data_IF_702919855744
#
_entry.id   IF_702919855744
#
_cell.length_a   1.000
_cell.length_b   1.000
_cell.length_c   1.000
_cell.angle_alpha   90.00
_cell.angle_beta   90.00
_cell.angle_gamma   90.00
#
_symmetry.space_group_name_H-M   'P 1'
#
loop_
_entity.id
_entity.type
_entity.pdbx_description
1 polymer ?
#
# COMPACT_ATOMS: atom_id res chain seq x y z
N UNK A 1 -11.22 1.91 -1.34
CA UNK A 1 -9.75 1.36 -1.29
C UNK A 1 -9.59 -0.31 -1.09
N UNK A 2 -8.99 -0.93 -1.71
CA UNK A 2 -8.48 -2.45 -1.22
C UNK A 2 -7.88 -2.17 -0.75
N UNK A 3 -8.41 -2.99 1.19
CA UNK A 3 -7.07 -3.68 1.96
C UNK A 3 -6.23 -5.20 1.50
N UNK A 4 -4.83 -4.35 1.59
CA UNK A 4 -4.00 -5.48 1.38
C UNK A 4 -3.19 -5.93 2.77
N UNK A 5 -2.87 -7.13 2.68
CA UNK A 5 -2.26 -7.75 3.62
C UNK A 5 -1.25 -8.99 3.14
N UNK A 6 0.04 -8.67 4.04
CA UNK A 6 0.87 -9.20 4.12
C UNK A 6 1.29 -11.19 4.66
N UNK A 7 1.16 -12.07 4.36
CA UNK A 7 1.30 -13.66 4.96
C UNK A 7 2.17 -13.35 6.19
N UNK A 8 2.51 -13.68 7.04
CA UNK A 8 3.45 -13.31 7.92
C UNK A 8 3.94 -14.91 8.47
N UNK A 9 3.36 -15.92 8.28
CA UNK A 9 4.03 -17.53 8.34
C UNK A 9 3.09 -17.86 9.81
N UNK A 10 2.34 -17.00 10.68
CA UNK A 10 1.02 -17.18 11.89
C UNK A 10 0.35 -18.26 11.00
N UNK A 11 0.15 -19.62 11.97
CA UNK A 11 -0.42 -20.55 12.19
C UNK A 11 -1.42 -21.21 13.40
N UNK A 12 -1.21 -20.33 13.99
CA UNK A 12 -1.96 -20.63 15.57
C UNK A 12 -3.06 -20.25 15.50
N UNK A 13 -3.71 -21.10 16.19
CA UNK A 13 -5.21 -21.81 15.94
C UNK A 13 -6.00 -21.27 17.29
N UNK A 14 -6.69 -20.38 17.69
CA UNK A 14 -7.16 -20.45 18.62
C UNK A 14 -8.62 -20.34 18.36
N UNK A 15 -9.51 -21.38 17.04
CA UNK A 15 -11.08 -21.18 16.77
C UNK A 15 -10.70 -21.69 15.75
N UNK A 16 -11.49 -22.36 15.37
CA UNK A 16 -11.53 -22.96 14.10
C UNK A 16 -11.74 -21.85 12.49
N UNK A 17 -10.60 -22.12 12.05
CA UNK A 17 -10.37 -21.65 10.70
C UNK A 17 -9.66 -22.22 9.74
N UNK A 18 -9.38 -21.84 8.32
CA UNK A 18 -9.15 -22.87 7.28
C UNK A 18 -7.47 -22.82 7.66
N UNK A 19 -7.23 -23.79 6.74
CA UNK A 19 -5.27 -23.96 7.06
C UNK A 19 -4.63 -23.39 5.58
N UNK A 20 -3.46 -22.56 6.23
CA UNK A 20 -2.61 -21.76 5.51
C UNK A 20 -2.13 -22.47 4.48
N UNK A 21 -2.13 -23.48 3.72
CA UNK A 21 -1.37 -24.48 2.97
C UNK A 21 -1.31 -23.36 1.67
N UNK A 22 -2.67 -22.39 1.62
CA UNK A 22 -2.74 -22.20 0.03
C UNK A 22 -1.52 -20.49 0.16
N UNK A 23 -1.04 -20.32 1.43
CA UNK A 23 -0.61 -19.00 1.53
C UNK A 23 0.97 -19.41 1.87
N UNK A 24 1.18 -18.09 1.36
CA UNK A 24 3.02 -18.02 0.70
C UNK A 24 3.31 -16.75 1.61
N UNK A 25 4.23 -17.48 2.43
CA UNK A 25 4.98 -16.31 3.40
C UNK A 25 5.60 -14.93 2.35
N UNK A 26 5.43 -13.89 3.22
CA UNK A 26 5.76 -12.44 2.72
C UNK A 26 4.42 -12.47 0.98
N UNK A 27 4.08 -12.90 0.64
CA UNK A 27 2.84 -12.81 -0.48
C UNK A 27 2.19 -11.60 0.37
N UNK A 28 1.51 -10.68 -0.61
CA UNK A 28 0.78 -9.99 -0.54
C UNK A 28 -0.73 -10.64 -1.11
N UNK A 29 -1.66 -10.28 -0.10
CA UNK A 29 -3.55 -10.48 -0.60
C UNK A 29 -4.10 -9.86 0.13
N UNK A 30 -5.14 -9.46 -1.69
CA UNK A 30 -6.30 -8.20 -1.07
C UNK A 30 -7.62 -9.05 -0.07
N UNK A 31 -7.85 -8.81 0.65
CA UNK A 31 -8.97 -8.86 1.47
C UNK A 31 -10.14 -8.24 1.04
N UNK A 32 -11.57 -9.22 0.70
CA UNK A 32 -12.07 -9.04 -0.02
C UNK A 32 -13.46 -9.08 1.01
N UNK A 33 -13.90 -9.22 2.21
CA UNK A 33 -13.98 -9.44 3.92
C UNK A 33 -13.72 -9.39 4.91
N UNK A 34 -13.94 -9.31 5.74
CA UNK A 34 -13.76 -9.39 6.90
C UNK A 34 -14.79 -9.90 7.52
N UNK A 35 -14.85 -11.19 8.21
CA UNK A 35 -15.80 -10.98 9.48
C UNK A 35 -15.61 -11.03 11.04
N UNK A 36 -15.75 -10.29 11.77
CA UNK A 36 -15.66 -9.66 12.89
C UNK A 36 -16.19 -10.08 13.86
N UNK A 37 -15.62 -10.93 14.79
CA UNK A 37 -16.65 -11.46 16.26
C UNK A 37 -15.94 -10.75 17.53
N UNK A 38 -16.64 -10.85 18.70
CA UNK A 38 -15.92 -10.24 19.69
C UNK A 38 -14.27 -10.20 20.31
N UNK A 39 -13.89 -10.87 19.80
CA UNK A 39 -12.19 -11.27 20.38
C UNK A 39 -11.17 -12.21 18.92
N UNK A 40 -11.74 -12.50 17.89
CA UNK A 40 -10.94 -11.97 16.67
C UNK A 40 -11.73 -11.87 15.49
N UNK A 41 -10.83 -11.73 14.34
CA UNK A 41 -11.52 -11.79 13.24
C UNK A 41 -10.83 -12.63 12.00
N UNK A 42 -11.65 -13.34 11.08
CA UNK A 42 -11.17 -13.37 10.18
C UNK A 42 -11.05 -12.54 8.60
N UNK A 43 -10.37 -12.85 8.05
CA UNK A 43 -9.93 -12.57 6.57
C UNK A 43 -10.36 -13.65 5.27
N UNK A 44 -11.17 -13.26 4.61
CA UNK A 44 -11.56 -13.59 2.93
C UNK A 44 -10.82 -13.06 2.15
N UNK A 45 -9.77 -13.78 1.34
CA UNK A 45 -8.68 -13.70 0.48
C UNK A 45 -9.44 -13.54 -0.98
N UNK A 46 -9.14 -12.66 -1.70
CA UNK A 46 -9.10 -12.77 -3.00
C UNK A 46 -8.66 -13.96 -3.84
N UNK A 47 -8.92 -15.05 -4.33
CA UNK A 47 -8.75 -15.93 -5.40
C UNK A 47 -7.42 -17.12 -4.12
N UNK A 48 -7.90 -17.07 -2.84
CA UNK A 48 -7.82 -18.38 -1.85
C UNK A 48 -9.05 -18.70 -1.13
N UNK A 49 -9.49 -19.88 -1.28
CA UNK A 49 -10.36 -20.50 -0.58
C UNK A 49 -10.14 -20.51 0.85
N UNK A 50 -11.31 -20.20 1.75
CA UNK A 50 -11.05 -19.86 3.05
C UNK A 50 -10.74 -18.98 3.95
N UNK A 51 -10.84 -19.28 5.21
CA UNK A 51 -11.28 -17.67 6.26
C UNK A 51 -9.78 -18.09 7.26
N UNK A 52 -9.25 -16.77 7.01
CA UNK A 52 -7.55 -16.58 7.50
C UNK A 52 -7.81 -15.72 8.96
N UNK A 53 -7.40 -15.95 9.97
CA UNK A 53 -6.99 -15.60 11.28
C UNK A 53 -6.18 -14.02 10.76
N UNK A 54 -6.90 -13.17 11.00
CA UNK A 54 -5.94 -11.97 10.70
C UNK A 54 -4.68 -11.70 11.65
N UNK A 55 -4.70 -12.10 12.37
CA UNK A 55 -2.78 -12.10 13.13
C UNK A 55 -1.98 -12.56 12.35
N UNK A 56 -2.35 -13.50 11.46
CA UNK A 56 -1.46 -14.36 10.77
C UNK A 56 -0.74 -12.91 9.50
N UNK A 57 -1.41 -11.68 9.56
CA UNK A 57 -0.97 -11.27 8.08
C UNK A 57 -0.71 -9.70 8.99
N UNK A 58 0.36 -9.31 8.24
CA UNK A 58 1.02 -7.95 8.45
C UNK A 58 -0.06 -6.58 7.61
N UNK A 59 0.03 -5.93 8.18
CA UNK A 59 -0.80 -4.64 7.28
C UNK A 59 0.17 -4.16 6.28
N UNK A 60 -0.34 -4.40 4.98
CA UNK A 60 0.53 -3.11 4.08
C UNK A 60 -0.26 -2.09 4.01
N UNK A 61 0.28 -1.07 4.07
CA UNK A 61 0.18 0.61 3.87
C UNK A 61 0.63 0.84 2.85
N UNK A 62 -0.13 1.26 2.08
CA UNK A 62 0.66 2.15 0.66
C UNK A 62 1.07 3.32 1.13
N UNK A 63 2.15 3.62 1.50
CA UNK A 63 2.24 5.37 2.29
C UNK A 63 2.14 5.98 0.80
N UNK A 64 1.29 7.11 1.43
CA UNK A 64 0.24 8.26 0.27
C UNK A 64 1.35 9.72 0.48
N UNK A 65 1.86 10.06 -0.49
CA UNK A 65 2.36 11.31 -0.14
C UNK A 65 1.99 12.37 -1.06
N UNK A 66 2.23 13.93 -0.39
CA UNK A 66 2.08 15.03 -1.33
C UNK A 66 3.47 15.29 -1.86
N UNK A 67 3.72 15.64 -2.60
CA UNK A 67 4.91 16.14 -3.63
C UNK A 67 4.83 17.32 -4.43
N UNK A 68 5.42 17.83 -5.16
CA UNK A 68 5.51 18.80 -6.31
C UNK A 68 7.08 18.53 -7.28
N UNK A 69 6.77 18.49 -8.09
CA UNK A 69 7.91 18.66 -9.36
C UNK A 69 7.68 19.41 -10.37
N UNK A 70 8.68 19.54 -11.07
CA UNK A 70 9.22 20.71 -12.52
C UNK A 70 8.72 19.71 -13.69
N UNK A 71 8.90 18.63 -13.49
CA UNK A 71 9.16 17.29 -14.42
C UNK A 71 7.72 16.49 -14.31
N UNK A 72 6.94 16.22 -15.92
CA UNK A 72 5.86 15.02 -15.43
C UNK A 72 6.51 13.42 -15.31
N UNK A 73 5.61 12.64 -14.46
CA UNK A 73 6.53 11.92 -14.04
C UNK A 73 6.12 10.59 -15.49
N UNK A 74 7.03 9.53 -15.20
CA UNK A 74 7.33 8.31 -16.46
C UNK A 74 7.29 7.29 -16.06
N UNK A 75 6.54 6.28 -16.50
CA UNK A 75 6.32 4.85 -16.51
C UNK A 75 7.30 4.34 -16.69
N UNK A 76 7.98 3.14 -15.86
CA UNK A 76 9.11 2.27 -15.70
C UNK A 76 10.53 3.33 -15.30
N UNK A 77 10.07 4.35 -14.75
CA UNK A 77 11.73 5.17 -14.44
C UNK A 77 11.37 5.60 -13.03
N UNK A 78 12.34 5.97 -12.43
CA UNK A 78 12.84 6.94 -11.52
C UNK A 78 12.16 7.67 -11.19
N UNK A 79 11.56 8.78 -10.31
CA UNK A 79 11.02 9.97 -10.42
C UNK A 79 11.66 11.08 -9.08
N UNK A 80 12.58 12.12 -9.77
CA UNK A 80 12.60 13.57 -8.73
C UNK A 80 11.59 14.14 -8.50
N UNK A 81 11.31 14.49 -7.54
CA UNK A 81 10.56 15.26 -6.74
C UNK A 81 10.92 15.87 -5.63
N UNK A 82 10.06 16.35 -5.15
CA UNK A 82 10.34 16.86 -3.58
C UNK A 82 8.70 16.75 -2.93
N UNK A 83 8.84 16.13 -1.83
CA UNK A 83 8.06 15.63 -0.95
C UNK A 83 7.99 16.43 0.05
N UNK A 84 6.61 16.75 0.67
CA UNK A 84 6.00 17.43 1.93
C UNK A 84 6.58 16.89 2.93
N UNK A 85 7.28 17.03 4.20
CA UNK A 85 7.09 16.84 5.35
C UNK A 85 7.08 17.70 6.60
N UNK A 86 6.59 16.67 7.84
CA UNK A 86 6.92 17.81 8.67
C UNK A 86 8.11 17.91 9.54
N UNK A 87 9.39 18.75 9.67
CA UNK A 87 10.65 18.87 10.04
C UNK A 87 10.42 20.15 11.27
N UNK A 88 10.65 19.42 12.44
CA UNK A 88 10.90 20.42 13.30
C UNK A 88 9.46 21.11 13.65
N UNK A 89 8.57 20.59 13.66
CA UNK A 89 7.07 21.33 13.72
C UNK A 89 6.34 21.81 12.44
N UNK A 90 7.40 22.38 11.34
CA UNK A 90 7.23 23.22 10.35
C UNK A 90 6.47 22.00 8.89
N UNK A 91 6.00 22.45 8.22
CA UNK A 91 5.60 21.87 7.00
C UNK A 91 6.56 22.45 5.96
N UNK A 92 7.78 20.99 5.11
CA UNK A 92 9.18 21.79 4.35
C UNK A 92 8.67 20.84 2.71
N UNK A 93 9.65 21.24 2.17
CA UNK A 93 9.56 20.86 1.02
C UNK A 93 10.63 20.00 1.23
N UNK A 94 11.09 19.05 0.78
CA UNK A 94 12.22 17.51 0.94
C UNK A 94 12.55 17.07 -0.44
N UNK A 95 13.51 17.28 -1.09
CA UNK A 95 14.27 16.62 -2.11
C UNK A 95 13.55 14.89 -2.35
N UNK A 96 13.53 14.51 -3.03
CA UNK A 96 13.30 12.68 -2.81
C UNK A 96 13.42 12.19 -4.39
N UNK A 97 13.77 11.30 -4.25
CA UNK A 97 13.56 9.95 -5.24
C UNK A 97 12.97 8.90 -5.28
N UNK A 98 11.87 8.81 -6.02
CA UNK A 98 11.04 7.67 -5.81
C UNK A 98 12.06 6.12 -6.08
N UNK A 99 11.25 5.14 -5.86
CA UNK A 99 11.62 3.81 -6.56
C UNK A 99 11.08 4.06 -8.35
N UNK A 100 11.18 2.74 -9.06
CA UNK A 100 10.55 2.69 -10.46
C UNK A 100 9.33 2.95 -10.48
N UNK A 101 8.54 3.91 -10.96
CA UNK A 101 7.11 4.62 -11.26
C UNK A 101 6.66 3.05 -12.32
N UNK A 102 5.26 2.28 -11.26
CA UNK A 102 4.43 1.51 -12.02
C UNK A 102 3.48 1.91 -12.67
N UNK A 103 2.33 2.76 -11.90
CA UNK A 103 1.39 3.50 -12.43
C UNK A 103 1.69 5.39 -12.49
N UNK A 104 0.78 5.56 -13.50
CA UNK A 104 0.90 7.31 -13.80
C UNK A 104 -0.50 7.48 -14.00
N UNK A 105 -1.33 8.00 -13.12
CA UNK A 105 -2.86 8.83 -13.26
C UNK A 105 -3.14 9.82 -13.36
N UNK A 106 -3.24 10.57 -14.29
CA UNK A 106 -3.47 12.22 -15.00
C UNK A 106 -4.61 12.31 -14.17
N UNK A 107 -5.07 13.49 -12.89
CA UNK A 107 -6.16 13.87 -11.55
C UNK A 107 -6.34 15.39 -12.66
N UNK A 108 -6.03 15.90 -13.44
CA UNK A 108 -6.36 17.34 -14.04
C UNK A 108 -5.70 18.09 -13.50
N UNK A 109 -5.82 19.50 -13.56
CA UNK A 109 -4.60 20.38 -13.03
C UNK A 109 -3.42 19.88 -12.91
N UNK A 110 -2.64 19.36 -13.90
CA UNK A 110 -1.07 18.98 -14.03
C UNK A 110 -1.01 18.28 -12.18
N UNK A 111 -1.93 17.88 -11.57
CA UNK A 111 -1.61 17.02 -10.41
C UNK A 111 -2.07 15.24 -11.25
N UNK A 112 -0.97 14.54 -10.46
CA UNK A 112 -0.56 13.29 -11.10
C UNK A 112 -0.69 12.43 -9.97
N UNK A 113 -1.22 11.28 -9.56
CA UNK A 113 -1.10 10.05 -8.97
C UNK A 113 -0.13 8.90 -9.56
N UNK A 114 1.28 9.08 -8.84
CA UNK A 114 2.09 8.34 -8.93
C UNK A 114 2.21 7.14 -8.60
N UNK A 115 2.16 5.85 -8.81
CA UNK A 115 2.50 4.86 -7.87
C UNK A 115 3.58 4.32 -8.31
N UNK A 116 4.33 3.21 -6.75
CA UNK A 116 5.82 2.95 -7.01
C UNK A 116 5.69 2.01 -6.55
N UNK A 117 7.28 1.06 -6.22
CA UNK A 117 7.01 -0.57 -5.62
C UNK A 117 5.48 -0.21 -4.29
N UNK A 118 5.87 0.43 -3.23
CA UNK A 118 5.22 0.10 -2.00
C UNK A 118 4.37 1.93 -1.40
N UNK A 119 5.01 2.86 -2.69
CA UNK A 119 4.31 4.16 -2.19
C UNK A 119 3.55 4.59 -3.62
N UNK A 120 2.86 5.75 -3.02
CA UNK A 120 1.74 6.66 -3.69
C UNK A 120 2.56 8.02 -3.63
N UNK A 121 2.69 8.44 -4.35
CA UNK A 121 2.81 10.15 -4.36
C UNK A 121 1.54 10.81 -5.37
N UNK A 122 0.80 12.14 -4.53
CA UNK A 122 0.25 12.65 -5.43
C UNK A 122 1.06 14.14 -5.52
N UNK A 123 1.18 13.97 -6.73
CA UNK A 123 2.47 15.05 -7.13
C UNK A 123 1.59 15.92 -7.90
N UNK A 124 1.92 17.51 -7.70
CA UNK A 124 1.28 18.47 -8.50
C UNK A 124 2.83 18.94 -9.46
N UNK A 125 2.39 18.52 -10.76
CA UNK A 125 3.71 19.61 -11.41
C UNK A 125 3.70 21.32 -11.39
N UNK A 126 4.58 21.66 -11.06
CA UNK A 126 4.70 23.08 -11.59
C UNK A 126 5.74 23.53 -12.52
N UNK A 127 5.47 24.56 -13.43
CA UNK A 127 6.62 25.27 -14.26
C UNK A 127 7.10 26.17 -13.46
#
# INVERSE_FOLDING_TARGET
MVQKVRYNGGTQRMYECSDPTDLIVGKEYEVIQKKESDWHTEYILRGVKGEFNSVWFDEVSENIYMAVSRRKPELGKIYACSKLEFIGGKLKLKGWTTSIVKNVEHLGNDIFKVKTENNIYIVKVVD
#
